data_IF_326069078434
#
_entry.id   IF_326069078434
#
_cell.length_a   1.000
_cell.length_b   1.000
_cell.length_c   1.000
_cell.angle_alpha   90.00
_cell.angle_beta   90.00
_cell.angle_gamma   90.00
#
_symmetry.space_group_name_H-M   'P 1'
#
loop_
_entity.id
_entity.type
_entity.pdbx_description
1 polymer ?
#
# COMPACT_ATOMS: atom_id res chain seq x y z
N UNK A 1 -22.22 -8.90 1.02
CA UNK A 1 -20.79 -9.19 0.48
C UNK A 1 -20.37 -9.06 -1.07
N UNK A 2 -19.68 -8.51 -1.54
CA UNK A 2 -19.42 -8.49 -2.86
C UNK A 2 -19.10 -10.37 -3.62
N UNK A 3 -19.72 -10.34 -5.11
CA UNK A 3 -19.52 -11.39 -5.02
C UNK A 3 -18.03 -11.98 -5.45
N UNK A 4 -17.18 -13.26 -4.89
CA UNK A 4 -15.81 -13.22 -5.17
C UNK A 4 -15.48 -13.05 -6.78
N UNK A 5 -14.32 -12.84 -7.20
CA UNK A 5 -14.21 -12.64 -8.76
C UNK A 5 -13.59 -14.07 -8.84
N UNK A 6 -14.20 -14.79 -10.34
CA UNK A 6 -14.10 -16.36 -10.61
C UNK A 6 -13.05 -15.77 -11.96
N UNK A 7 -12.99 -14.44 -12.71
CA UNK A 7 -11.65 -14.41 -14.06
C UNK A 7 -10.66 -14.03 -13.48
N UNK A 8 -9.32 -14.32 -14.06
CA UNK A 8 -8.46 -14.05 -13.95
C UNK A 8 -8.28 -12.17 -14.74
N UNK A 9 -7.27 -11.68 -13.68
CA UNK A 9 -6.95 -10.13 -14.72
C UNK A 9 -5.52 -10.29 -15.11
N UNK A 10 -4.66 -11.55 -15.17
CA UNK A 10 -3.97 -12.18 -15.61
C UNK A 10 -2.36 -11.29 -14.33
N UNK A 11 -1.42 -11.27 -14.93
CA UNK A 11 -0.31 -10.81 -14.01
C UNK A 11 -0.37 -9.39 -13.38
N UNK A 12 -0.36 -8.97 -12.13
CA UNK A 12 -0.88 -8.08 -11.88
C UNK A 12 0.76 -7.31 -11.48
N UNK A 13 0.57 -6.42 -12.41
CA UNK A 13 1.52 -5.27 -12.72
C UNK A 13 2.40 -4.28 -11.07
N UNK A 14 3.61 -4.02 -10.97
CA UNK A 14 3.82 -2.85 -9.87
C UNK A 14 3.77 -1.63 -10.43
N UNK A 15 3.34 -0.39 -9.56
CA UNK A 15 3.40 0.66 -9.43
C UNK A 15 4.39 1.34 -8.73
N UNK A 16 4.12 2.36 -9.06
CA UNK A 16 6.09 3.42 -8.32
C UNK A 16 5.49 3.13 -7.04
N UNK A 17 4.71 3.28 -6.41
CA UNK A 17 4.47 2.72 -4.96
C UNK A 17 4.89 1.78 -4.49
N UNK A 18 4.29 0.26 -5.15
CA UNK A 18 4.62 -0.66 -4.96
C UNK A 18 5.97 -0.95 -4.52
N UNK A 19 6.97 -0.37 -5.48
CA UNK A 19 8.37 -0.66 -5.84
C UNK A 19 8.95 0.00 -4.89
N UNK A 20 8.47 1.38 -4.24
CA UNK A 20 9.07 2.02 -3.09
C UNK A 20 9.09 1.23 -1.96
N UNK A 21 7.73 0.46 -1.66
CA UNK A 21 7.55 -0.32 -0.59
C UNK A 21 8.40 -1.78 -0.48
N UNK A 22 8.56 -2.20 -1.87
CA UNK A 22 9.53 -3.47 -2.52
C UNK A 22 11.23 -3.26 -1.90
N UNK A 23 11.19 -1.97 -2.61
CA UNK A 23 12.96 -0.85 -2.11
C UNK A 23 13.25 -0.91 -1.05
N UNK A 24 11.97 -0.68 -0.02
CA UNK A 24 12.10 -0.66 1.58
C UNK A 24 12.38 -1.94 2.01
N UNK A 25 12.30 -3.11 1.47
CA UNK A 25 12.76 -4.67 2.38
C UNK A 25 14.18 -4.44 1.13
N UNK A 26 14.55 -4.40 0.04
CA UNK A 26 15.42 -4.44 -0.43
C UNK A 26 16.89 -4.09 0.10
N UNK A 27 16.69 -2.63 0.58
CA UNK A 27 18.00 -1.98 1.22
C UNK A 27 18.19 -2.57 2.19
N UNK A 28 17.42 -3.51 2.97
CA UNK A 28 17.71 -4.39 4.33
C UNK A 28 18.32 -5.43 4.44
N UNK A 29 18.47 -6.02 3.09
CA UNK A 29 19.52 -7.12 2.87
C UNK A 29 20.69 -6.90 2.42
N UNK A 30 21.63 -7.45 2.53
CA UNK A 30 22.75 -8.13 1.75
C UNK A 30 23.07 -7.99 0.62
N UNK A 31 22.01 -8.70 -0.18
CA UNK A 31 21.73 -8.67 -1.59
C UNK A 31 20.65 -8.88 -2.28
N UNK A 32 20.26 -8.29 -3.27
CA UNK A 32 18.53 -8.31 -4.22
C UNK A 32 18.17 -9.64 -4.21
N UNK A 33 16.84 -9.92 -3.97
CA UNK A 33 16.05 -11.04 -4.77
C UNK A 33 15.24 -10.86 -4.98
N UNK A 34 14.79 -11.47 -6.48
CA UNK A 34 14.08 -11.85 -7.37
C UNK A 34 12.36 -11.52 -7.68
N UNK A 35 12.43 -11.69 -6.33
CA UNK A 35 10.50 -12.17 -5.98
C UNK A 35 10.07 -10.56 -5.91
N UNK A 36 11.08 -9.57 -5.32
CA UNK A 36 10.78 -7.77 -5.63
C UNK A 36 10.62 -7.43 -6.85
N UNK A 37 9.57 -6.62 -7.02
CA UNK A 37 9.71 -5.92 -8.03
C UNK A 37 10.60 -4.62 -7.71
N UNK A 38 11.45 -4.64 -9.06
CA UNK A 38 12.73 -3.51 -9.38
C UNK A 38 12.68 -2.41 -9.42
N UNK A 39 11.14 -2.04 -10.42
CA UNK A 39 10.62 -0.94 -11.69
C UNK A 39 9.57 -0.99 -11.77
N UNK A 40 8.07 0.03 -11.83
CA UNK A 40 7.19 -0.03 -12.63
C UNK A 40 7.20 -1.31 -13.59
N UNK A 41 5.86 -1.91 -13.61
CA UNK A 41 5.47 -2.61 -14.92
C UNK A 41 6.21 -4.37 -14.46
N UNK A 42 7.02 -4.38 -13.49
CA UNK A 42 7.51 -5.83 -13.20
C UNK A 42 6.14 -6.23 -12.35
N UNK A 43 6.13 -7.75 -12.47
CA UNK A 43 5.04 -8.30 -11.70
C UNK A 43 5.28 -8.59 -10.11
N UNK A 44 4.31 -8.53 -9.52
CA UNK A 44 3.51 -8.37 -8.23
C UNK A 44 3.88 -9.62 -7.81
N UNK A 45 4.54 -10.70 -7.16
CA UNK A 45 4.70 -12.31 -6.57
C UNK A 45 4.02 -12.22 -5.43
N UNK A 46 3.00 -13.32 -5.30
CA UNK A 46 3.09 -13.61 -3.73
C UNK A 46 3.72 -14.52 -3.50
N UNK A 47 4.14 -14.26 -2.15
CA UNK A 47 5.17 -14.98 -1.29
C UNK A 47 5.20 -16.92 -1.26
N UNK A 48 5.89 -17.72 -1.23
CA UNK A 48 5.82 -18.80 -0.58
C UNK A 48 5.50 -18.68 0.69
N UNK A 49 4.83 -19.89 1.33
CA UNK A 49 4.86 -20.13 2.72
C UNK A 49 6.28 -20.06 3.41
N UNK A 50 6.67 -19.60 4.81
CA UNK A 50 7.42 -19.69 4.90
C UNK A 50 8.58 -18.65 4.74
N UNK A 51 8.36 -17.65 3.88
CA UNK A 51 9.49 -17.07 2.76
C UNK A 51 10.55 -16.11 3.71
N UNK A 52 9.81 -15.49 4.42
CA UNK A 52 9.62 -14.59 5.64
C UNK A 52 11.25 -15.00 6.24
N UNK A 53 11.55 -16.38 6.59
CA UNK A 53 12.40 -16.80 6.78
C UNK A 53 13.59 -16.71 5.90
N UNK A 54 13.45 -16.96 4.90
CA UNK A 54 14.63 -16.98 4.21
C UNK A 54 15.17 -15.16 3.75
N UNK A 55 13.92 -14.38 3.20
CA UNK A 55 14.32 -13.16 3.34
C UNK A 55 14.86 -12.51 4.93
N UNK A 56 14.58 -12.93 5.87
CA UNK A 56 15.45 -13.06 7.47
C UNK A 56 16.91 -13.22 7.32
N UNK A 57 17.28 -14.52 6.45
CA UNK A 57 18.19 -14.96 6.77
C UNK A 57 19.82 -14.09 5.52
N UNK A 58 19.08 -13.11 4.76
CA UNK A 58 19.32 -12.30 3.57
C UNK A 58 19.77 -10.47 4.84
N UNK A 59 19.01 -10.19 6.17
CA UNK A 59 19.04 -9.38 6.51
C UNK A 59 20.34 -8.76 6.74
N UNK A 60 20.99 -7.28 6.66
CA UNK A 60 22.13 -7.12 7.30
C UNK A 60 22.16 -7.25 9.05
N UNK A 61 24.07 -7.08 9.10
CA UNK A 61 23.63 -7.61 10.42
C UNK A 61 22.91 -6.57 11.36
N UNK A 62 23.31 -5.20 11.00
CA UNK A 62 23.22 -4.21 12.24
C UNK A 62 21.43 -3.30 11.50
N UNK A 63 20.66 -4.27 11.25
CA UNK A 63 19.18 -4.36 11.05
C UNK A 63 18.40 -5.30 12.07
N UNK A 64 17.86 -4.17 13.04
CA UNK A 64 16.84 -5.31 13.86
C UNK A 64 15.47 -5.41 12.91
N UNK A 65 15.16 -7.27 13.22
CA UNK A 65 14.53 -7.67 12.87
C UNK A 65 12.95 -7.46 13.02
N UNK A 66 12.52 -6.46 13.66
CA UNK A 66 11.27 -5.18 13.82
C UNK A 66 11.11 -4.70 12.32
N UNK A 67 12.24 -3.86 11.58
CA UNK A 67 12.55 -3.21 10.70
C UNK A 67 12.23 -3.98 9.24
N UNK A 68 12.65 -5.24 9.12
CA UNK A 68 12.10 -6.07 8.12
C UNK A 68 10.85 -6.51 7.92
N UNK A 69 10.10 -7.03 9.39
CA UNK A 69 8.80 -6.92 9.64
C UNK A 69 7.88 -6.36 9.19
N UNK A 70 8.57 -4.73 9.36
CA UNK A 70 7.43 -3.76 9.44
C UNK A 70 7.51 -3.21 7.10
N UNK A 71 8.63 -3.97 6.77
CA UNK A 71 8.85 -3.15 5.47
C UNK A 71 8.38 -4.63 4.46
N UNK A 72 8.57 -5.75 5.14
CA UNK A 72 7.96 -6.49 4.47
C UNK A 72 6.15 -6.72 4.52
N UNK A 73 5.67 -6.38 5.98
CA UNK A 73 4.28 -6.19 6.17
C UNK A 73 3.56 -4.82 5.31
N UNK A 74 4.08 -3.93 5.27
CA UNK A 74 3.76 -2.41 4.21
C UNK A 74 3.37 -3.44 2.61
N UNK A 75 4.29 -4.15 2.25
CA UNK A 75 4.48 -4.94 0.89
C UNK A 75 3.01 -5.72 0.62
N UNK A 76 3.06 -6.67 1.80
CA UNK A 76 2.05 -8.03 1.37
C UNK A 76 0.88 -7.80 1.81
N UNK A 77 0.94 -6.83 2.60
CA UNK A 77 -0.48 -6.14 2.37
C UNK A 77 -0.90 -5.09 1.83
N UNK A 78 -0.12 -4.71 0.48
CA UNK A 78 -0.36 -3.39 -0.27
C UNK A 78 -1.81 -4.18 -1.05
N UNK A 79 -2.63 -3.18 -1.40
CA UNK A 79 -3.57 -3.40 -2.63
C UNK A 79 -3.76 -4.00 -3.81
N UNK A 80 -2.12 -4.01 -4.25
CA UNK A 80 -1.61 -4.66 -5.82
C UNK A 80 -1.22 -6.01 -5.29
N UNK A 81 -0.62 -6.04 -4.33
CA UNK A 81 -0.12 -7.92 -3.45
C UNK A 81 -1.89 -8.64 -2.87
N UNK A 82 -2.27 -7.85 -2.82
CA UNK A 82 -3.82 -8.95 -2.45
C UNK A 82 -4.87 -9.12 -3.98
N UNK A 83 -4.44 -7.88 -4.99
CA UNK A 83 -5.25 -8.01 -6.00
C UNK A 83 -4.50 -9.14 -7.07
N UNK A 84 -2.80 -9.22 -6.73
CA UNK A 84 -2.61 -10.68 -7.03
C UNK A 84 -2.38 -11.72 -6.76
N UNK A 85 -2.29 -11.83 -5.25
CA UNK A 85 -2.98 -13.32 -4.40
C UNK A 85 -4.46 -13.36 -4.59
N UNK A 86 -5.78 -12.60 -5.04
CA UNK A 86 -6.84 -12.96 -4.63
C UNK A 86 -6.97 -13.65 -6.46
N UNK A 87 -6.01 -13.75 -7.37
CA UNK A 87 -6.22 -13.96 -8.83
C UNK A 87 -6.58 -15.64 -8.81
N UNK A 88 -7.82 -16.26 -9.84
CA UNK A 88 -7.98 -18.09 -9.74
C UNK A 88 -6.59 -18.40 -9.97
N UNK A 89 -5.68 -18.01 -10.92
CA UNK A 89 -4.63 -18.62 -10.99
C UNK A 89 -3.20 -18.08 -10.32
N UNK A 90 -3.88 -17.49 -9.69
CA UNK A 90 -2.60 -16.83 -8.41
C UNK A 90 -1.40 -18.09 -8.09
N UNK A 91 0.19 -18.28 -8.12
CA UNK A 91 1.23 -18.59 -7.77
C UNK A 91 1.63 -18.01 -6.23
N UNK A 92 2.15 -18.69 -5.58
CA UNK A 92 3.07 -18.77 -4.45
C UNK A 92 4.40 -18.83 -5.48
N UNK A 93 5.20 -17.78 -4.86
CA UNK A 93 6.81 -18.12 -5.64
C UNK A 93 7.62 -17.75 -4.27
N UNK A 94 9.16 -18.73 -4.83
CA UNK A 94 10.50 -18.90 -4.24
C UNK A 94 10.67 -17.60 -4.19
N UNK A 95 12.21 -16.90 -3.51
CA UNK A 95 13.08 -16.25 -2.99
C UNK A 95 13.51 -15.79 -4.81
N UNK A 96 13.50 -16.39 -5.67
CA UNK A 96 14.13 -16.15 -6.98
C UNK A 96 12.79 -16.06 -7.80
N UNK A 97 11.96 -15.61 -7.03
CA UNK A 97 10.75 -15.58 -8.00
C UNK A 97 10.27 -16.77 -8.86
N UNK A 98 10.57 -17.45 -8.62
CA UNK A 98 10.05 -19.41 -9.55
C UNK A 98 8.56 -19.34 -8.38
N UNK A 99 7.54 -19.79 -9.47
CA UNK A 99 6.25 -20.57 -8.98
C UNK A 99 7.04 -21.61 -8.30
N UNK A 100 6.07 -21.83 -6.94
CA UNK A 100 6.51 -23.11 -5.99
C UNK A 100 5.04 -23.61 -5.85
N UNK A 101 3.95 -23.15 -5.62
CA UNK A 101 2.72 -23.71 -5.39
C UNK A 101 1.52 -22.78 -5.61
N UNK A 102 0.30 -23.13 -5.98
CA UNK A 102 -0.82 -22.20 -6.13
C UNK A 102 -1.01 -21.85 -4.62
N UNK A 103 -1.70 -20.93 -4.86
CA UNK A 103 -2.67 -20.08 -3.53
C UNK A 103 -4.04 -20.72 -3.40
N UNK A 104 -4.07 -21.52 -1.87
CA UNK A 104 -5.34 -22.29 -1.59
C UNK A 104 -6.76 -21.25 -1.79
N UNK A 105 -7.65 -21.80 -2.16
CA UNK A 105 -8.99 -21.10 -2.32
C UNK A 105 -9.58 -20.18 -1.08
N UNK A 106 -9.34 -20.86 -0.18
CA UNK A 106 -8.89 -20.00 1.29
C UNK A 106 -8.62 -18.74 1.43
N UNK A 107 -7.30 -18.48 1.10
CA UNK A 107 -6.18 -17.29 0.87
C UNK A 107 -6.45 -16.13 -0.01
N UNK A 108 -7.07 -17.25 -1.10
CA UNK A 108 -7.53 -16.36 -2.41
C UNK A 108 -8.49 -15.45 -1.97
N UNK A 109 -9.64 -15.96 -1.51
CA UNK A 109 -10.92 -15.63 -0.99
C UNK A 109 -10.74 -14.32 -0.20
N UNK A 110 -9.64 -14.89 1.17
CA UNK A 110 -9.32 -13.33 1.62
C UNK A 110 -8.52 -12.43 1.14
N UNK A 111 -7.62 -12.61 -0.10
CA UNK A 111 -7.12 -11.63 -0.24
C UNK A 111 -8.13 -10.89 -1.24
N UNK A 112 -9.20 -11.26 -1.84
CA UNK A 112 -10.08 -10.87 -2.59
C UNK A 112 -10.89 -10.11 -1.63
N UNK A 113 -11.41 -10.48 -0.21
CA UNK A 113 -12.28 -9.50 0.69
C UNK A 113 -11.46 -8.21 1.05
N UNK A 114 -9.72 -8.82 0.97
CA UNK A 114 -9.02 -7.47 1.41
C UNK A 114 -8.65 -6.07 0.54
N UNK A 115 -8.81 -6.89 -0.64
CA UNK A 115 -8.78 -6.02 -1.80
C UNK A 115 -10.06 -5.20 -2.04
N UNK A 116 -11.50 -5.58 -2.23
CA UNK A 116 -12.39 -4.83 -1.86
C UNK A 116 -12.72 -3.68 -1.22
N UNK A 117 -12.67 -4.45 0.54
CA UNK A 117 -12.40 -3.32 1.84
C UNK A 117 -11.01 -2.13 0.79
N UNK A 118 -10.13 -2.09 0.78
CA UNK A 118 -9.25 -1.29 0.34
C UNK A 118 -9.45 -0.40 -0.73
N UNK A 119 -10.43 -1.06 -1.56
CA UNK A 119 -10.86 0.07 -2.71
C UNK A 119 -11.92 0.72 -2.29
N UNK A 120 -12.71 -0.02 -1.63
CA UNK A 120 -14.01 1.20 -0.85
C UNK A 120 -13.21 2.14 -0.18
N UNK A 121 -12.49 1.96 0.49
CA UNK A 121 -11.72 3.06 1.42
C UNK A 121 -11.07 3.84 0.89
N UNK A 122 -10.52 4.07 -0.39
CA UNK A 122 -9.82 4.72 -1.10
C UNK A 122 -10.74 5.04 -1.73
N UNK A 123 -11.91 4.92 -2.34
CA UNK A 123 -12.99 5.95 -2.84
C UNK A 123 -13.90 6.38 -1.54
N UNK A 124 -14.09 6.02 -0.70
CA UNK A 124 -14.65 6.85 0.01
C UNK A 124 -14.01 7.98 0.55
N UNK A 125 -12.96 7.94 1.42
CA UNK A 125 -11.81 8.87 1.31
C UNK A 125 -11.31 10.12 0.16
N UNK A 126 -11.76 9.17 -1.39
CA UNK A 126 -11.28 10.34 -2.42
C UNK A 126 -12.98 11.05 -2.80
N UNK A 127 -13.79 10.30 -1.87
CA UNK A 127 -15.01 11.43 -2.33
C UNK A 127 -15.27 12.19 -1.14
N UNK A 128 -14.59 11.71 0.05
CA UNK A 128 -14.63 12.45 1.11
C UNK A 128 -13.63 13.88 0.93
N UNK A 129 -12.62 13.95 -0.07
CA UNK A 129 -11.82 15.20 -0.12
C UNK A 129 -12.22 15.85 -1.30
N UNK A 130 -13.27 15.41 -2.11
CA UNK A 130 -14.20 16.61 -2.96
C UNK A 130 -14.90 17.54 -2.17
N UNK A 131 -15.59 17.23 -0.90
CA UNK A 131 -16.76 17.77 -0.35
C UNK A 131 -16.01 18.70 1.16
N UNK A 132 -14.57 19.42 0.65
CA UNK A 132 -13.95 20.18 1.95
C UNK A 132 -14.30 21.31 1.05
N UNK A 133 -15.30 21.93 0.94
CA UNK A 133 -15.26 23.76 0.80
C UNK A 133 -14.51 24.03 1.41
N UNK A 134 -13.66 25.40 1.18
CA UNK A 134 -12.35 25.98 1.92
C UNK A 134 -13.04 26.81 2.98
N UNK A 135 -12.59 26.13 4.05
CA UNK A 135 -12.99 26.94 5.54
C UNK A 135 -12.42 28.10 5.17
N UNK A 136 -13.76 29.60 5.35
CA UNK A 136 -12.77 30.41 5.42
C UNK A 136 -11.72 30.45 6.98
N UNK A 137 -10.15 30.95 5.78
CA UNK A 137 -9.53 31.37 7.04
C UNK A 137 -9.87 32.48 7.78
N UNK A 138 -9.61 32.19 9.34
CA UNK A 138 -9.59 32.89 10.29
C UNK A 138 -9.00 34.04 10.05
N UNK A 139 -9.83 35.64 10.03
CA UNK A 139 -9.39 36.98 9.62
C UNK A 139 -8.39 37.36 10.29
N UNK A 140 -6.99 37.88 9.47
CA UNK A 140 -5.65 38.10 9.61
C UNK A 140 -5.61 39.23 10.67
N UNK A 141 -5.01 39.08 11.55
CA UNK A 141 -4.13 40.24 12.47
C UNK A 141 -4.35 41.96 12.09
N UNK A 142 -4.63 42.08 10.62
CA UNK A 142 -4.59 43.39 10.13
C UNK A 142 -5.60 43.88 9.65
N UNK A 143 -6.56 42.42 9.37
CA UNK A 143 -8.25 42.55 9.14
C UNK A 143 -8.94 43.23 10.73
N UNK A 144 -8.31 42.44 12.00
CA UNK A 144 -8.91 42.65 12.82
C UNK A 144 -8.63 43.80 13.38
N UNK A 145 -7.51 44.51 13.31
CA UNK A 145 -7.38 46.18 13.45
C UNK A 145 -8.05 46.51 12.72
N UNK A 146 -8.09 46.53 11.11
CA UNK A 146 -9.03 47.84 10.55
C UNK A 146 -10.57 47.36 11.26
N UNK A 147 -11.43 46.34 11.11
CA UNK A 147 -12.61 46.54 12.13
C UNK A 147 -12.21 47.03 13.21
N UNK A 148 -11.71 46.72 14.31
CA UNK A 148 -11.70 47.72 15.43
C UNK A 148 -11.48 49.40 15.46
N UNK A 149 -10.85 50.05 14.43
CA UNK A 149 -10.80 51.20 13.82
C UNK A 149 -11.75 51.73 13.60
N UNK A 150 -12.69 50.88 12.74
CA UNK A 150 -14.04 51.14 11.79
C UNK A 150 -15.19 51.14 13.23
N UNK A 151 -15.21 50.35 13.78
CA UNK A 151 -16.44 50.95 14.74
C UNK A 151 -15.83 51.55 16.40
N UNK A 152 -14.96 52.54 16.20
CA UNK A 152 -15.11 53.79 16.70
C UNK A 152 -15.35 55.25 16.20
N UNK A 153 -15.29 55.22 14.75
CA UNK A 153 -15.62 56.02 14.26
C UNK A 153 -17.30 56.32 14.14
N UNK A 154 -18.00 55.17 14.30
CA UNK A 154 -19.46 55.54 14.19
C UNK A 154 -20.17 55.81 16.10
N UNK A 155 -19.23 56.51 16.89
CA UNK A 155 -19.60 57.00 18.04
C UNK A 155 -19.62 58.47 18.42
N UNK A 156 -20.08 58.75 17.69
CA UNK A 156 -20.26 60.63 17.94
C UNK A 156 -21.42 60.75 17.35
#
# INVERSE_FOLDING_TARGET
>A
MDKPWTVSHGPIIATEFDVQKAEAISVLLIRPIDILPSKPGDQIRPFALGLFNDIRALVKPDVGATALRRAVGSFVHSKRYYFASGQPDSMRHDINGKPVEPLSIADRLVAQRRFLNLKRNNDENSASGIESAPSPAPPSKTEQIRTALLRRDTQT
#
